data_IF_499018090577
#
_entry.id   IF_499018090577
#
_cell.length_a   1.000
_cell.length_b   1.000
_cell.length_c   1.000
_cell.angle_alpha   90.00
_cell.angle_beta   90.00
_cell.angle_gamma   90.00
#
_symmetry.space_group_name_H-M   'P 1'
#
loop_
_entity.id
_entity.type
_entity.pdbx_description
1 polymer ?
#
# COMPACT_ATOMS: atom_id res chain seq x y z
N UNK A 1 5.64 23.44 -13.06
CA UNK A 1 6.12 23.96 -12.05
C UNK A 1 6.04 23.18 -11.08
N UNK A 2 6.73 22.10 -10.58
CA UNK A 2 6.19 21.10 -9.08
C UNK A 2 7.01 22.31 -8.12
N UNK A 3 6.04 23.21 -6.70
CA UNK A 3 6.92 23.85 -6.13
C UNK A 3 6.96 22.68 -4.18
N UNK A 4 7.62 23.39 -3.74
CA UNK A 4 8.22 22.60 -2.30
C UNK A 4 6.77 21.91 -1.61
N UNK A 5 5.35 22.17 -1.86
CA UNK A 5 4.18 22.50 -1.39
C UNK A 5 3.66 21.07 -1.92
N UNK A 6 3.60 21.35 -3.31
CA UNK A 6 3.70 19.81 -4.46
C UNK A 6 4.21 18.18 -3.37
N UNK A 7 5.59 18.40 -3.15
CA UNK A 7 6.33 17.35 -2.83
C UNK A 7 5.93 17.09 -1.24
N UNK A 8 5.82 18.28 -0.52
CA UNK A 8 5.38 17.98 0.62
C UNK A 8 3.69 17.45 0.85
N UNK A 9 3.03 17.45 0.06
CA UNK A 9 1.63 16.94 0.02
C UNK A 9 1.93 15.42 -0.38
N UNK A 10 2.48 15.36 -1.38
CA UNK A 10 2.89 14.16 -1.93
C UNK A 10 3.49 12.97 -0.92
N UNK A 11 4.56 14.04 0.25
CA UNK A 11 4.64 13.22 1.21
C UNK A 11 3.86 12.61 2.08
N UNK A 12 3.13 13.07 2.79
CA UNK A 12 1.73 12.72 3.30
C UNK A 12 0.88 11.84 2.74
N UNK A 13 1.00 11.88 1.19
CA UNK A 13 0.35 10.90 0.62
C UNK A 13 0.35 9.50 0.95
N UNK A 14 2.39 9.53 0.39
CA UNK A 14 2.67 8.15 0.32
C UNK A 14 3.04 7.90 2.20
N UNK A 15 3.27 8.51 2.87
CA UNK A 15 3.06 7.91 4.20
C UNK A 15 2.07 7.64 4.59
N UNK A 16 0.73 8.03 3.94
CA UNK A 16 -0.77 7.37 4.43
C UNK A 16 -1.04 5.81 3.50
N UNK A 17 -0.56 6.17 2.39
CA UNK A 17 -0.51 4.69 1.39
C UNK A 17 0.46 3.66 1.94
N UNK A 18 1.92 3.72 2.62
CA UNK A 18 2.31 3.39 3.04
C UNK A 18 2.09 2.58 4.91
N UNK A 19 0.86 3.43 5.29
CA UNK A 19 0.28 2.86 6.20
C UNK A 19 -1.08 1.83 5.91
N UNK A 20 -1.83 2.01 4.75
CA UNK A 20 -2.34 1.69 4.21
C UNK A 20 -2.14 0.07 3.78
N UNK A 21 -0.84 0.26 3.24
CA UNK A 21 -0.54 -1.08 2.62
C UNK A 21 -0.50 -2.15 3.86
N UNK A 22 0.35 -1.79 4.65
CA UNK A 22 0.66 -2.56 5.88
C UNK A 22 -0.58 -2.92 6.60
N UNK A 23 -1.15 -2.29 6.79
CA UNK A 23 -2.81 -2.37 7.62
C UNK A 23 -3.55 -3.55 6.25
N UNK A 24 -3.83 -3.32 5.34
CA UNK A 24 -4.02 -4.32 4.34
C UNK A 24 -3.66 -5.85 4.13
N UNK A 25 -1.80 -5.72 4.17
CA UNK A 25 -1.40 -6.84 4.22
C UNK A 25 -1.38 -7.27 6.01
N UNK A 26 -1.46 -7.34 6.51
CA UNK A 26 -1.82 -7.67 8.30
C UNK A 26 -3.16 -8.12 8.20
N UNK A 27 -4.07 -7.49 7.33
CA UNK A 27 -5.62 -8.19 7.19
C UNK A 27 -5.48 -9.61 6.69
N UNK A 28 -4.80 -9.52 4.90
CA UNK A 28 -4.72 -10.55 4.69
C UNK A 28 -4.21 -11.60 5.15
N UNK A 29 -2.56 -11.43 6.37
CA UNK A 29 -2.51 -12.61 6.98
C UNK A 29 -2.94 -12.90 7.48
N UNK A 30 -3.70 -12.05 8.38
CA UNK A 30 -4.95 -12.84 9.52
C UNK A 30 -5.86 -13.70 9.29
N UNK A 31 -6.37 -13.45 8.13
CA UNK A 31 -7.18 -14.16 7.12
C UNK A 31 -6.91 -15.46 6.44
N UNK A 32 -5.35 -15.65 6.75
CA UNK A 32 -4.81 -16.67 6.25
C UNK A 32 -4.82 -18.02 7.40
N UNK A 33 -5.00 -18.20 8.56
CA UNK A 33 -5.19 -18.18 9.42
C UNK A 33 -6.36 -19.24 9.93
N UNK A 34 -6.83 -20.43 9.08
CA UNK A 34 -7.79 -21.09 9.67
C UNK A 34 -6.88 -22.61 10.67
N UNK A 35 -7.63 -22.86 12.09
CA UNK A 35 -7.23 -23.91 12.74
C UNK A 35 -6.86 -25.23 12.10
N UNK A 36 -6.76 -25.32 11.02
CA UNK A 36 -6.54 -26.49 10.39
C UNK A 36 -5.34 -26.44 9.19
N UNK A 37 -4.81 -25.37 8.99
CA UNK A 37 -3.76 -24.82 7.76
C UNK A 37 -3.90 -25.00 6.23
N UNK A 38 -5.17 -24.95 5.95
CA UNK A 38 -5.37 -24.71 4.14
C UNK A 38 -5.91 -23.21 3.75
N UNK A 39 -5.08 -23.21 3.08
CA UNK A 39 -5.22 -21.35 2.38
C UNK A 39 -6.98 -21.11 2.15
N UNK A 40 -7.78 -20.62 3.08
CA UNK A 40 -9.21 -20.52 1.92
C UNK A 40 -9.41 -18.94 1.42
N UNK A 41 -8.93 -19.44 0.10
CA UNK A 41 -9.04 -18.27 -0.77
C UNK A 41 -10.44 -17.77 -0.76
N UNK A 42 -11.26 -17.02 0.48
CA UNK A 42 -12.41 -16.67 0.02
C UNK A 42 -12.18 -15.21 -0.78
N UNK A 43 -13.49 -14.94 -1.58
CA UNK A 43 -13.64 -13.74 -2.27
C UNK A 43 -13.23 -12.38 -1.78
N UNK A 44 -13.15 -12.31 -0.15
CA UNK A 44 -12.92 -11.09 0.40
C UNK A 44 -11.40 -11.14 0.47
N UNK A 45 -10.75 -12.30 0.73
CA UNK A 45 -9.16 -12.28 0.49
C UNK A 45 -8.79 -11.93 -0.95
N UNK A 46 -9.33 -12.07 -2.05
CA UNK A 46 -9.28 -12.06 -3.41
C UNK A 46 -9.43 -10.28 -3.23
N UNK A 47 -10.50 -9.94 -2.84
CA UNK A 47 -10.79 -8.24 -2.79
C UNK A 47 -9.62 -7.33 -2.08
N UNK A 48 -9.13 -7.75 -0.74
CA UNK A 48 -8.19 -7.56 -0.11
C UNK A 48 -6.95 -7.43 -1.02
N UNK A 49 -6.24 -8.79 -1.49
CA UNK A 49 -5.53 -8.71 -2.23
C UNK A 49 -5.25 -7.55 -3.61
N UNK A 50 -6.54 -7.58 -4.11
CA UNK A 50 -6.74 -6.52 -5.08
C UNK A 50 -6.29 -5.01 -4.83
N UNK A 51 -6.77 -4.87 -4.06
CA UNK A 51 -6.66 -3.48 -3.35
C UNK A 51 -5.43 -3.06 -2.62
N UNK A 52 -4.80 -4.27 -2.05
CA UNK A 52 -3.57 -4.26 -1.77
C UNK A 52 -2.22 -3.76 -2.99
N UNK A 53 -2.59 -4.34 -4.08
CA UNK A 53 -1.94 -3.92 -5.31
C UNK A 53 -2.19 -3.09 -6.00
N UNK A 54 -2.86 -2.02 -5.46
CA UNK A 54 -3.65 -0.87 -6.41
C UNK A 54 -3.23 0.05 -4.96
N UNK A 55 -2.98 -0.06 -4.09
CA UNK A 55 -2.29 0.89 -3.29
C UNK A 55 -0.65 0.70 -3.18
N UNK A 56 -0.24 -0.08 -3.92
CA UNK A 56 1.26 -0.44 -4.17
C UNK A 56 2.00 0.02 -5.51
N UNK A 57 0.44 -0.22 -6.09
CA UNK A 57 0.59 0.80 -8.11
C UNK A 57 0.51 2.32 -7.63
N UNK A 58 -0.40 2.67 -6.61
CA UNK A 58 -0.37 4.66 -6.73
C UNK A 58 1.49 4.88 -5.61
N UNK A 59 1.41 3.88 -4.90
CA UNK A 59 3.23 4.36 -4.44
C UNK A 59 4.31 4.14 -5.48
N UNK A 60 3.95 3.04 -6.10
CA UNK A 60 4.91 3.39 -7.17
C UNK A 60 4.75 4.40 -7.99
N UNK A 61 3.68 4.99 -8.77
CA UNK A 61 3.03 5.97 -9.41
C UNK A 61 3.73 7.23 -8.71
N UNK A 62 3.60 7.14 -7.19
CA UNK A 62 3.76 8.45 -6.64
C UNK A 62 5.43 8.53 -6.44
N UNK A 63 6.31 7.90 -6.40
CA UNK A 63 7.60 7.71 -6.61
C UNK A 63 7.80 7.84 -7.86
N UNK A 64 7.70 7.56 -9.15
CA UNK A 64 7.76 8.02 -10.20
C UNK A 64 7.63 9.59 -10.61
N UNK A 65 6.63 9.97 -9.86
CA UNK A 65 6.09 11.33 -10.03
C UNK A 65 6.58 12.05 -9.37
N UNK A 66 7.42 11.55 -8.24
CA UNK A 66 8.14 12.61 -7.40
C UNK A 66 9.33 11.95 -6.76
N UNK A 67 10.42 11.94 -7.79
CA UNK A 67 11.60 11.32 -7.03
C UNK A 67 11.87 12.15 -5.63
N UNK A 68 11.84 12.80 -5.18
CA UNK A 68 12.24 13.38 -3.62
C UNK A 68 12.15 12.34 -2.88
N UNK A 69 10.60 12.00 -2.75
CA UNK A 69 10.57 10.74 -1.70
C UNK A 69 10.88 9.39 -1.89
N UNK A 70 12.10 9.28 -2.87
CA UNK A 70 13.12 8.26 -2.70
C UNK A 70 14.34 8.45 -2.26
N UNK A 71 14.94 9.48 -1.51
CA UNK A 71 15.64 9.69 -1.01
C UNK A 71 15.78 10.02 0.48
N UNK A 72 14.85 9.68 0.78
CA UNK A 72 15.56 9.98 2.85
C UNK A 72 14.71 8.30 2.98
N UNK A 73 15.84 7.68 3.18
CA UNK A 73 15.46 6.55 4.04
C UNK A 73 17.13 6.50 4.83
#
# INVERSE_FOLDING_TARGET
MRDRSDVEQARVFYDLLVAEAETLTSAIRGMGLTSRGTPRANTESQLLQRELREVLRCLDNLRASFPELRGEQ
#
